data_IF_177242100630
#
_entry.id   IF_177242100630
#
_cell.length_a   1.000
_cell.length_b   1.000
_cell.length_c   1.000
_cell.angle_alpha   90.00
_cell.angle_beta   90.00
_cell.angle_gamma   90.00
#
_symmetry.space_group_name_H-M   'P 1'
#
loop_
_entity.id
_entity.type
_entity.pdbx_description
1 polymer ?
#
# COMPACT_ATOMS: atom_id res chain seq x y z
N UNK A 1 0.26 -4.28 -20.35
CA UNK A 1 -1.11 -3.76 -19.93
C UNK A 1 -1.64 -4.19 -17.89
N UNK A 2 -1.68 -3.35 -17.58
CA UNK A 2 -1.91 -3.61 -16.10
C UNK A 2 -3.45 -4.78 -15.65
N UNK A 3 -2.87 -5.62 -14.85
CA UNK A 3 -3.51 -6.45 -14.69
C UNK A 3 -4.06 -6.25 -12.65
N UNK A 4 -5.30 -5.83 -12.53
CA UNK A 4 -5.70 -6.18 -11.54
C UNK A 4 -6.55 -7.55 -10.93
N UNK A 5 -6.26 -7.73 -9.57
CA UNK A 5 -6.91 -9.17 -9.08
C UNK A 5 -7.23 -8.73 -8.18
N UNK A 6 -8.88 -8.44 -7.92
CA UNK A 6 -9.62 -8.48 -6.40
C UNK A 6 -9.14 -10.04 -5.53
N UNK A 7 -8.61 -9.66 -5.22
CA UNK A 7 -8.37 -10.84 -3.76
C UNK A 7 -9.01 -11.33 -2.61
N UNK A 8 -9.51 -10.24 -1.90
CA UNK A 8 -11.21 -10.04 -1.15
C UNK A 8 -11.36 -8.36 -0.82
N UNK A 9 -12.86 -8.48 0.03
CA UNK A 9 -13.17 -6.68 -0.20
C UNK A 9 -12.02 -5.83 0.77
N UNK A 10 -11.22 -6.16 1.02
CA UNK A 10 -10.16 -5.40 2.14
C UNK A 10 -8.47 -5.64 1.39
N UNK A 11 -8.57 -6.55 0.32
CA UNK A 11 -7.01 -6.43 -0.27
C UNK A 11 -7.49 -6.82 -1.84
N UNK A 12 -6.53 -5.62 -2.61
CA UNK A 12 -6.25 -6.16 -3.88
C UNK A 12 -4.92 -5.98 -4.67
N UNK A 13 -4.56 -7.01 -5.34
CA UNK A 13 -3.30 -7.61 -5.87
C UNK A 13 -3.19 -6.72 -7.33
N UNK A 14 -2.10 -5.99 -7.86
CA UNK A 14 -1.89 -5.21 -9.12
C UNK A 14 -0.81 -5.70 -9.17
N UNK A 15 -0.98 -6.59 -10.70
CA UNK A 15 0.21 -6.67 -11.42
C UNK A 15 1.02 -5.87 -12.69
N UNK A 16 1.88 -4.98 -12.29
CA UNK A 16 2.46 -4.00 -12.91
C UNK A 16 3.81 -4.63 -14.16
N UNK A 17 3.30 -4.86 -15.29
CA UNK A 17 4.22 -5.47 -15.92
C UNK A 17 5.84 -4.34 -16.31
N UNK A 18 7.08 -4.76 -16.79
CA UNK A 18 8.10 -4.25 -16.77
C UNK A 18 7.77 -2.97 -18.04
N UNK A 19 6.85 -3.29 -18.91
CA UNK A 19 6.47 -2.43 -20.04
C UNK A 19 5.52 -1.05 -19.12
N UNK A 20 4.66 -1.32 -18.20
CA UNK A 20 3.58 -0.42 -18.23
C UNK A 20 4.20 -0.04 -17.26
N UNK A 21 5.48 0.00 -16.32
CA UNK A 21 6.57 0.35 -15.66
C UNK A 21 7.38 1.28 -16.29
N UNK A 22 7.84 1.26 -17.54
CA UNK A 22 8.87 2.17 -18.33
C UNK A 22 7.87 3.41 -19.04
N UNK A 23 6.31 3.05 -19.29
CA UNK A 23 5.99 3.79 -20.28
C UNK A 23 5.47 4.78 -18.97
N UNK A 24 5.73 4.38 -17.94
CA UNK A 24 5.07 5.37 -16.88
C UNK A 24 6.34 6.33 -16.14
N UNK A 25 7.64 5.67 -16.96
CA UNK A 25 9.10 5.94 -16.70
C UNK A 25 9.45 5.79 -14.94
N UNK A 26 9.19 4.68 -14.41
CA UNK A 26 9.72 4.61 -13.39
C UNK A 26 10.21 2.85 -13.29
N UNK A 27 10.97 2.71 -12.39
CA UNK A 27 11.63 1.16 -12.42
C UNK A 27 11.77 1.10 -11.33
N UNK A 28 11.68 -0.72 -11.24
CA UNK A 28 11.34 -1.34 -9.90
C UNK A 28 12.61 -0.80 -8.77
N UNK A 29 13.88 -0.85 -9.45
CA UNK A 29 14.85 -0.06 -8.47
C UNK A 29 14.48 1.46 -7.51
N UNK A 30 13.82 2.40 -8.50
CA UNK A 30 13.39 3.77 -7.94
C UNK A 30 12.35 3.28 -6.90
N UNK A 31 11.65 2.11 -7.27
CA UNK A 31 10.57 1.61 -5.97
C UNK A 31 10.82 1.52 -4.90
N UNK A 32 12.21 0.76 -4.90
CA UNK A 32 12.80 0.74 -3.77
C UNK A 32 14.04 1.67 -2.83
N UNK A 33 14.02 2.95 -4.09
CA UNK A 33 14.74 4.14 -3.35
C UNK A 33 14.08 5.33 -3.23
N UNK A 34 13.06 5.33 -3.74
CA UNK A 34 12.24 7.03 -3.49
C UNK A 34 10.97 6.52 -2.88
N UNK A 35 11.07 6.46 -1.79
CA UNK A 35 9.71 6.67 -0.73
C UNK A 35 8.60 7.64 -0.73
N UNK A 36 8.76 8.69 -1.32
CA UNK A 36 7.57 10.12 -1.46
C UNK A 36 7.36 9.90 -3.21
N UNK A 37 8.16 9.47 -4.01
CA UNK A 37 7.31 9.15 -5.24
C UNK A 37 6.78 7.94 -5.45
N UNK A 38 7.09 7.41 -5.03
CA UNK A 38 6.87 5.48 -5.03
C UNK A 38 5.71 5.57 -4.25
N UNK A 39 5.28 6.45 -3.97
CA UNK A 39 3.76 6.75 -2.35
C UNK A 39 2.54 7.21 -3.30
N UNK A 40 2.76 8.50 -4.18
CA UNK A 40 2.12 8.94 -5.16
C UNK A 40 2.03 8.29 -6.54
N UNK A 41 2.95 7.14 -6.85
CA UNK A 41 2.56 6.19 -7.69
C UNK A 41 1.60 5.39 -6.96
N UNK A 42 2.04 4.48 -5.92
CA UNK A 42 0.43 3.60 -5.15
C UNK A 42 -0.97 3.83 -5.11
N UNK A 43 -1.06 5.48 -4.62
CA UNK A 43 -1.99 6.29 -4.68
C UNK A 43 -2.55 6.58 -6.36
N UNK A 44 -1.91 6.47 -7.48
CA UNK A 44 -2.40 6.72 -8.18
C UNK A 44 -3.08 5.29 -8.54
N UNK A 45 -2.48 4.24 -8.62
CA UNK A 45 -2.85 2.96 -8.68
C UNK A 45 -3.90 2.52 -7.90
N UNK A 46 -4.18 2.44 -7.09
CA UNK A 46 -5.45 2.53 -6.21
C UNK A 46 -6.52 3.13 -6.34
N UNK A 47 -6.74 4.66 -7.11
CA UNK A 47 -7.62 6.02 -7.50
C UNK A 47 -7.86 4.91 -8.87
N UNK A 48 -7.08 4.62 -9.37
CA UNK A 48 -7.33 4.23 -10.89
C UNK A 48 -7.89 2.26 -10.62
N UNK A 49 -7.71 1.53 -10.00
CA UNK A 49 -8.58 0.53 -9.53
C UNK A 49 -9.34 0.60 -8.48
N UNK A 50 -9.55 1.56 -7.28
CA UNK A 50 -10.63 1.66 -6.53
C UNK A 50 -11.33 2.48 -6.92
N UNK A 51 -12.41 2.33 -8.18
CA UNK A 51 -13.55 3.21 -8.58
C UNK A 51 -14.63 3.61 -7.33
N UNK A 52 -14.89 2.50 -6.25
CA UNK A 52 -16.05 2.22 -5.28
C UNK A 52 -15.37 3.25 -4.08
N UNK A 53 -13.78 3.74 -4.05
CA UNK A 53 -13.32 4.42 -3.06
C UNK A 53 -13.25 3.69 -1.49
N UNK A 54 -13.14 2.37 -1.47
CA UNK A 54 -13.32 1.84 -0.61
C UNK A 54 -12.52 1.27 0.39
N UNK A 55 -10.88 2.11 -0.08
CA UNK A 55 -9.46 1.71 0.34
C UNK A 55 -9.44 4.00 0.72
N UNK A 56 -10.10 4.87 -0.36
CA UNK A 56 -9.61 6.06 -0.26
C UNK A 56 -10.17 7.42 1.31
N UNK A 57 -11.14 6.09 2.01
CA UNK A 57 -11.45 6.02 3.16
C UNK A 57 -11.07 6.54 4.46
N UNK A 58 -9.98 6.99 4.43
CA UNK A 58 -9.08 7.89 5.29
C UNK A 58 -8.46 6.76 6.40
N UNK A 59 -8.61 5.72 5.81
CA UNK A 59 -8.03 4.39 7.08
C UNK A 59 -6.67 4.03 6.50
N UNK A 60 -6.19 3.38 7.74
CA UNK A 60 -4.48 2.66 6.94
C UNK A 60 -4.69 2.18 6.33
N UNK A 61 -4.17 1.67 5.02
CA UNK A 61 -3.36 1.13 4.15
C UNK A 61 -2.64 0.61 3.86
N UNK A 62 -1.95 -0.89 3.91
CA UNK A 62 -0.59 -1.29 3.80
C UNK A 62 -0.42 -1.66 2.34
N UNK A 63 0.63 -1.27 1.95
CA UNK A 63 1.37 -1.80 0.52
C UNK A 63 2.35 -2.46 0.78
N UNK A 64 2.31 -4.25 -0.18
CA UNK A 64 3.48 -4.65 0.11
C UNK A 64 3.82 -4.43 -1.42
N UNK A 65 4.87 -4.78 -1.77
CA UNK A 65 6.02 -4.58 -3.35
C UNK A 65 6.70 -6.11 -3.54
N UNK A 66 6.36 -6.53 -3.99
CA UNK A 66 7.32 -7.53 -4.25
C UNK A 66 7.84 -7.72 -6.25
N UNK A 67 9.27 -7.94 -6.60
CA UNK A 67 9.69 -7.67 -7.69
C UNK A 67 9.31 -9.16 -8.06
N UNK A 68 8.77 -9.46 -9.26
CA UNK A 68 8.65 -11.11 -10.22
C UNK A 68 9.47 -10.65 -11.55
N UNK A 69 9.23 -11.83 -12.13
CA UNK A 69 10.49 -11.69 -13.75
C UNK A 69 9.57 -11.25 -14.91
N UNK A 70 8.16 -11.02 -14.44
CA UNK A 70 7.26 -10.62 -15.25
C UNK A 70 6.87 -8.84 -15.31
N UNK A 71 7.69 -8.04 -14.04
CA UNK A 71 7.61 -6.81 -13.54
C UNK A 71 7.42 -6.61 -11.92
N UNK A 72 6.12 -6.05 -11.43
CA UNK A 72 6.31 -5.64 -9.88
C UNK A 72 4.37 -6.40 -9.87
N UNK A 73 4.52 -7.22 -8.56
CA UNK A 73 3.16 -7.29 -7.97
C UNK A 73 3.14 -5.90 -6.53
N UNK A 74 1.95 -5.76 -6.53
CA UNK A 74 1.52 -4.76 -5.44
C UNK A 74 0.21 -5.27 -5.02
N UNK A 75 0.67 -5.43 -3.90
CA UNK A 75 -0.78 -6.02 -2.62
C UNK A 75 -0.69 -4.58 -2.15
N UNK A 76 -2.08 -4.48 -1.94
CA UNK A 76 -2.64 -3.12 -0.94
C UNK A 76 -3.95 -3.71 -0.50
N UNK A 77 -3.51 -3.74 1.12
CA UNK A 77 -4.62 -4.13 2.14
C UNK A 77 -4.59 -3.27 3.02
N UNK A 78 -5.84 -3.08 3.18
CA UNK A 78 -6.69 -2.35 4.36
C UNK A 78 -6.86 -2.99 5.46
N UNK A 79 -6.08 -2.26 6.69
CA UNK A 79 -6.01 -2.84 8.18
C UNK A 79 -7.91 -2.46 8.06
N UNK A 80 -8.27 -3.76 8.77
CA UNK A 80 -9.59 -3.72 8.98
C UNK A 80 -8.66 -2.99 10.80
N UNK A 81 -9.27 -2.03 11.10
CA UNK A 81 -9.57 -1.75 12.52
C UNK A 81 -10.76 -2.72 13.00
N UNK A 82 -9.93 -3.76 13.51
CA UNK A 82 -10.42 -4.48 14.26
C UNK A 82 -10.30 -3.48 15.43
N UNK A 83 -12.18 -2.81 15.75
CA UNK A 83 -12.30 -2.48 16.77
C UNK A 83 -12.21 -3.10 18.21
N UNK A 84 -10.78 -3.25 18.41
CA UNK A 84 -10.52 -4.01 19.49
C UNK A 84 -9.12 -2.70 20.14
N UNK A 85 -9.53 -1.65 20.07
CA UNK A 85 -8.36 -0.63 20.86
C UNK A 85 -8.78 -0.83 22.29
N UNK A 86 -8.70 -1.65 22.97
CA UNK A 86 -9.46 -2.42 24.30
C UNK A 86 -8.70 -3.33 24.40
N UNK A 87 -7.63 -3.31 24.86
CA UNK A 87 -6.90 -4.39 25.96
C UNK A 87 -5.57 -4.17 26.02
N UNK A 88 -4.48 -3.52 25.51
CA UNK A 88 -3.09 -3.22 25.96
C UNK A 88 -2.44 -2.02 26.44
N UNK A 89 -3.03 -1.38 27.21
CA UNK A 89 -2.87 0.22 28.08
C UNK A 89 -3.50 -0.14 28.95
N UNK A 90 -3.25 -0.78 29.93
CA UNK A 90 -3.44 -0.51 31.66
C UNK A 90 -2.37 -1.58 31.74
N UNK A 91 -1.78 -0.11 32.65
CA UNK A 91 -0.27 -0.29 33.43
C UNK A 91 1.26 -0.17 32.68
N UNK A 92 1.66 0.64 32.27
CA UNK A 92 2.99 1.34 32.97
C UNK A 92 2.98 2.73 32.67
N UNK A 93 3.50 3.22 33.64
CA UNK A 93 3.05 4.77 33.89
C UNK A 93 5.00 4.92 33.36
N UNK A 94 4.85 6.58 32.37
CA UNK A 94 6.20 7.27 32.07
C UNK A 94 7.31 7.58 33.01
N UNK A 95 8.32 7.35 32.37
CA UNK A 95 9.01 8.30 33.10
C UNK A 95 9.64 9.39 31.73
N UNK A 96 9.06 10.81 32.02
CA UNK A 96 9.65 11.96 31.65
C UNK A 96 10.87 12.28 31.71
N UNK A 97 11.34 12.48 30.14
CA UNK A 97 12.97 13.10 30.31
C UNK A 97 12.67 14.28 29.52
N UNK A 98 12.56 15.87 29.96
CA UNK A 98 13.38 16.88 29.33
C UNK A 98 14.98 16.91 28.63
N UNK A 99 14.65 17.38 27.42
CA UNK A 99 15.45 18.22 26.97
C UNK A 99 15.11 19.28 26.05
#
# INVERSE_FOLDING_TARGET
MMEMDRLNENTIKVILSTQDLQDRGVTVLDLLGNKKQIESFFYSILDEVDKDHVFSNNEPVTFQIMPNKQGLELIISKSLDDADETLFATQNLAPTIMM
#
